data_IF_706954856797
#
_entry.id   IF_706954856797
#
_cell.length_a   1.000
_cell.length_b   1.000
_cell.length_c   1.000
_cell.angle_alpha   90.00
_cell.angle_beta   90.00
_cell.angle_gamma   90.00
#
_symmetry.space_group_name_H-M   'P 1'
#
loop_
_entity.id
_entity.type
_entity.pdbx_description
1 polymer ?
#
# COMPACT_ATOMS: atom_id res chain seq x y z
N UNK A 1 -16.12 -31.64 32.39
CA UNK A 1 -15.53 -30.15 32.40
C UNK A 1 -15.91 -29.77 31.30
N UNK A 2 -16.47 -28.98 31.37
CA UNK A 2 -17.84 -28.62 29.78
C UNK A 2 -17.70 -27.07 30.16
N UNK A 3 -16.81 -26.61 29.22
CA UNK A 3 -16.28 -25.06 28.98
C UNK A 3 -16.08 -25.01 26.88
N UNK A 4 -17.17 -24.66 26.95
CA UNK A 4 -16.94 -23.41 26.21
C UNK A 4 -17.24 -23.48 24.63
N UNK A 5 -18.37 -24.27 24.10
CA UNK A 5 -18.87 -23.97 22.73
C UNK A 5 -19.75 -22.84 22.11
N UNK A 6 -19.96 -21.78 23.15
CA UNK A 6 -20.66 -20.93 23.39
C UNK A 6 -19.55 -19.34 23.63
N UNK A 7 -18.68 -19.67 24.01
CA UNK A 7 -17.20 -18.64 23.97
C UNK A 7 -16.76 -18.70 22.33
N UNK A 8 -16.85 -20.12 22.02
CA UNK A 8 -16.33 -19.72 20.46
C UNK A 8 -16.79 -19.29 19.43
N UNK A 9 -18.28 -19.80 19.43
CA UNK A 9 -19.46 -18.73 18.67
C UNK A 9 -19.37 -17.18 19.19
N UNK A 10 -19.51 -16.96 20.11
CA UNK A 10 -19.29 -15.76 20.32
C UNK A 10 -17.80 -14.76 19.89
N UNK A 11 -16.79 -15.29 20.05
CA UNK A 11 -15.33 -15.39 19.49
C UNK A 11 -15.70 -14.71 17.72
N UNK A 12 -16.46 -15.90 17.43
CA UNK A 12 -16.26 -15.71 15.65
C UNK A 12 -17.48 -14.42 15.38
N UNK A 13 -18.36 -14.14 16.16
CA UNK A 13 -19.29 -13.20 15.51
C UNK A 13 -18.88 -12.39 16.25
N UNK A 14 -17.72 -12.30 17.18
CA UNK A 14 -16.95 -10.45 17.39
C UNK A 14 -16.20 -10.47 16.34
N UNK A 15 -15.58 -11.37 15.68
CA UNK A 15 -14.91 -11.34 14.98
C UNK A 15 -15.27 -10.89 13.75
N UNK A 16 -15.83 -11.89 12.79
CA UNK A 16 -16.99 -11.26 11.76
C UNK A 16 -17.62 -10.24 11.92
N UNK A 17 -17.87 -9.77 12.77
CA UNK A 17 -18.79 -8.14 13.67
C UNK A 17 -17.24 -7.43 13.16
N UNK A 18 -16.09 -7.58 13.46
CA UNK A 18 -15.26 -6.44 13.48
C UNK A 18 -14.77 -6.52 11.71
N UNK A 19 -14.52 -7.19 11.24
CA UNK A 19 -14.73 -7.65 9.55
C UNK A 19 -15.25 -6.77 9.11
N UNK A 20 -17.07 -7.19 9.27
CA UNK A 20 -18.12 -6.38 8.58
C UNK A 20 -18.08 -4.38 9.20
N UNK A 21 -17.53 -4.70 10.26
CA UNK A 21 -17.51 -2.92 11.03
C UNK A 21 -15.92 -2.54 10.06
N UNK A 22 -15.05 -3.16 9.36
CA UNK A 22 -13.85 -2.10 9.14
C UNK A 22 -14.39 -2.48 7.72
N UNK A 23 -15.35 -3.08 6.40
CA UNK A 23 -15.98 -3.02 5.80
C UNK A 23 -16.30 -1.68 5.64
N UNK A 24 -17.53 -0.96 6.39
CA UNK A 24 -18.36 -0.36 6.50
C UNK A 24 -17.58 1.40 6.50
N UNK A 25 -16.38 1.08 7.34
CA UNK A 25 -15.62 2.69 7.21
C UNK A 25 -15.43 2.62 6.23
N UNK A 26 -15.86 4.08 5.38
CA UNK A 26 -15.39 4.60 4.41
C UNK A 26 -14.12 5.23 4.61
N UNK A 27 -12.97 4.85 3.77
CA UNK A 27 -11.83 5.29 3.36
C UNK A 27 -11.51 6.15 3.41
N UNK A 28 -11.97 7.43 3.80
CA UNK A 28 -12.06 9.26 3.79
C UNK A 28 -11.16 9.44 4.65
N UNK A 29 -11.21 9.00 6.33
CA UNK A 29 -10.40 9.34 7.31
C UNK A 29 -9.01 9.62 7.18
N UNK A 30 -8.76 8.42 6.41
CA UNK A 30 -7.04 8.69 6.10
C UNK A 30 -6.55 9.58 4.77
N UNK A 31 -5.49 10.59 5.64
CA UNK A 31 -5.57 11.58 4.52
C UNK A 31 -4.28 10.53 3.69
N UNK A 32 -4.34 11.08 2.57
CA UNK A 32 -3.26 10.24 1.60
C UNK A 32 -1.56 11.34 1.72
N UNK A 33 -0.20 10.19 1.67
CA UNK A 33 1.08 10.61 1.51
C UNK A 33 1.14 12.29 0.92
N UNK A 34 1.97 13.08 2.27
CA UNK A 34 2.41 14.22 1.39
C UNK A 34 3.06 14.18 0.24
N UNK A 35 2.96 15.14 -0.34
CA UNK A 35 4.07 15.20 -1.66
C UNK A 35 5.51 14.87 -1.57
N UNK A 36 5.96 14.51 -2.17
CA UNK A 36 7.56 13.84 -1.92
C UNK A 36 8.56 14.26 -2.98
N UNK A 37 9.52 15.49 -2.32
CA UNK A 37 10.35 16.34 -3.14
C UNK A 37 11.46 16.05 -3.29
N UNK A 38 12.20 15.01 -2.97
CA UNK A 38 13.84 13.86 -3.08
C UNK A 38 14.50 14.04 -1.94
N UNK A 39 13.99 15.04 -0.51
CA UNK A 39 14.63 15.47 0.18
C UNK A 39 14.88 14.07 1.29
N UNK A 40 16.58 13.91 1.59
CA UNK A 40 16.48 12.87 2.22
C UNK A 40 15.71 12.40 3.85
N UNK A 41 15.52 13.50 4.50
CA UNK A 41 14.84 13.63 6.03
C UNK A 41 13.32 13.42 5.54
N UNK A 42 12.85 13.72 4.13
CA UNK A 42 11.12 13.01 4.26
C UNK A 42 11.18 11.70 3.21
N UNK A 43 12.23 11.07 3.20
CA UNK A 43 12.02 10.02 2.38
C UNK A 43 11.39 8.82 2.97
N UNK A 44 11.98 8.92 4.89
CA UNK A 44 11.73 7.62 5.53
C UNK A 44 9.80 8.05 6.05
N UNK A 45 9.70 9.52 6.23
CA UNK A 45 8.13 9.40 6.41
C UNK A 45 7.16 9.49 5.56
N UNK A 46 7.90 9.96 4.24
CA UNK A 46 6.87 9.41 3.09
C UNK A 46 6.76 7.63 3.01
N UNK A 47 7.64 6.89 3.00
CA UNK A 47 7.71 5.67 2.93
C UNK A 47 6.76 4.87 4.54
N UNK A 48 6.73 5.50 5.51
CA UNK A 48 5.70 5.12 6.25
C UNK A 48 4.29 5.37 6.30
N UNK A 49 4.20 6.79 5.31
CA UNK A 49 3.26 7.25 5.51
C UNK A 49 2.50 6.49 3.99
N UNK A 50 3.29 6.36 2.98
CA UNK A 50 2.79 5.19 1.70
C UNK A 50 2.21 3.82 2.91
N UNK A 51 2.97 3.44 3.46
CA UNK A 51 3.14 1.64 4.21
C UNK A 51 1.26 1.62 4.71
N UNK A 52 1.44 2.56 5.93
CA UNK A 52 0.37 3.11 6.75
C UNK A 52 -0.80 3.23 5.81
N UNK A 53 -0.80 4.10 4.70
CA UNK A 53 -2.15 3.69 3.65
C UNK A 53 -2.35 2.29 3.33
N UNK A 54 -1.41 2.13 2.16
CA UNK A 54 -1.79 0.91 1.78
C UNK A 54 -1.95 -0.17 2.53
N UNK A 55 -1.68 -0.16 4.24
CA UNK A 55 -2.20 -1.71 4.88
C UNK A 55 -3.73 -1.09 5.01
N UNK A 56 -4.01 0.33 5.72
CA UNK A 56 -5.51 0.94 5.98
C UNK A 56 -6.37 0.43 4.36
N UNK A 57 -5.76 0.19 3.03
CA UNK A 57 -6.29 0.13 2.33
C UNK A 57 -5.90 -1.25 1.48
N UNK A 58 -5.87 -1.99 2.14
CA UNK A 58 -5.33 -3.06 1.56
C UNK A 58 -6.10 -4.15 0.67
N UNK A 59 -7.82 -3.91 0.95
CA UNK A 59 -8.60 -4.29 -0.55
C UNK A 59 -8.56 -3.42 -1.56
N UNK A 60 -8.33 -2.25 -1.70
CA UNK A 60 -8.02 -1.62 -3.01
C UNK A 60 -6.62 -1.79 -3.21
N UNK A 61 -5.38 -2.12 -3.07
CA UNK A 61 -4.12 -2.46 -3.09
C UNK A 61 -3.64 -3.76 -3.31
N UNK A 62 -4.14 -4.46 -4.30
CA UNK A 62 -4.30 -5.74 -4.10
C UNK A 62 -2.80 -6.52 -4.97
N UNK A 63 -2.11 -5.45 -5.62
CA UNK A 63 -1.53 -5.58 -6.65
C UNK A 63 -0.43 -5.06 -6.50
N UNK A 64 0.90 -5.37 -6.59
CA UNK A 64 1.99 -4.81 -6.50
C UNK A 64 2.08 -3.22 -7.55
N UNK A 65 1.77 -3.92 -8.47
CA UNK A 65 1.38 -2.79 -9.60
C UNK A 65 0.45 -1.59 -9.54
N UNK A 66 -0.32 -1.60 -8.73
CA UNK A 66 -1.02 -0.48 -8.01
C UNK A 66 -0.35 0.11 -7.22
N UNK A 67 0.50 -0.05 -6.27
CA UNK A 67 1.19 0.89 -5.13
C UNK A 67 2.33 1.26 -5.90
N UNK A 68 2.45 1.18 -7.08
CA UNK A 68 4.21 1.83 -7.65
C UNK A 68 3.23 3.18 -8.04
N UNK A 69 2.36 3.36 -9.18
CA UNK A 69 1.96 4.36 -9.48
C UNK A 69 1.54 5.30 -8.72
N UNK A 70 0.63 4.45 -7.67
CA UNK A 70 0.20 5.01 -7.21
C UNK A 70 1.05 5.88 -5.26
N UNK A 71 2.26 5.38 -5.05
CA UNK A 71 3.49 6.36 -4.58
C UNK A 71 4.58 7.48 -5.70
N UNK A 72 4.45 7.31 -6.91
CA UNK A 72 4.88 7.69 -7.90
C UNK A 72 4.48 8.72 -8.50
N UNK A 73 2.59 8.86 -7.88
CA UNK A 73 1.76 10.16 -7.99
C UNK A 73 2.06 11.01 -7.38
N UNK A 74 3.33 10.95 -6.25
CA UNK A 74 2.94 12.01 -4.96
C UNK A 74 4.48 12.60 -5.15
N UNK A 75 5.02 12.25 -6.32
CA UNK A 75 6.65 12.96 -6.17
C UNK A 75 6.35 14.04 -6.78
N UNK A 76 7.32 15.16 -6.48
CA UNK A 76 7.10 16.46 -7.19
C UNK A 76 8.39 16.58 -7.07
N UNK A 77 8.49 17.69 -7.76
CA UNK A 77 9.88 18.11 -8.02
C UNK A 77 11.21 17.31 -8.46
N UNK A 78 12.50 17.13 -7.99
CA UNK A 78 13.71 16.52 -8.56
C UNK A 78 13.33 15.02 -7.89
N UNK A 79 12.43 14.45 -7.20
CA UNK A 79 12.07 13.00 -7.22
C UNK A 79 11.11 12.85 -8.41
N UNK A 80 10.48 13.91 -9.16
CA UNK A 80 9.48 13.46 -10.66
C UNK A 80 10.43 13.26 -11.44
N UNK A 81 11.36 13.98 -11.17
CA UNK A 81 12.19 14.34 -12.78
C UNK A 81 13.20 13.12 -12.58
N UNK A 82 13.66 12.27 -11.28
CA UNK A 82 14.16 11.21 -11.17
C UNK A 82 13.56 9.82 -11.03
N UNK A 83 12.08 9.86 -10.87
CA UNK A 83 11.54 8.91 -11.27
C UNK A 83 11.03 8.76 -12.78
N UNK A 84 10.84 9.66 -13.41
CA UNK A 84 10.46 9.51 -15.07
C UNK A 84 11.63 8.90 -15.83
N UNK A 85 13.20 9.54 -15.44
CA UNK A 85 14.41 9.02 -16.07
C UNK A 85 14.65 6.93 -15.23
N UNK A 86 14.61 7.37 -14.52
CA UNK A 86 14.69 5.51 -13.29
C UNK A 86 13.44 4.75 -13.89
N UNK A 87 12.30 5.07 -13.55
CA UNK A 87 10.80 4.02 -14.34
C UNK A 87 11.54 3.65 -15.46
N UNK A 88 11.83 3.85 -16.42
CA UNK A 88 11.98 3.38 -18.25
C UNK A 88 13.14 1.81 -17.75
N UNK A 89 14.17 1.96 -16.52
CA UNK A 89 15.06 0.99 -16.07
C UNK A 89 14.47 -0.15 -15.88
N UNK A 90 13.69 -0.05 -15.19
CA UNK A 90 12.21 -1.21 -14.47
C UNK A 90 11.20 -2.17 -15.96
N UNK A 91 11.16 -1.02 -16.51
CA UNK A 91 9.99 -1.43 -17.62
C UNK A 91 10.90 -2.19 -19.38
N UNK A 92 12.20 -1.76 -19.06
CA UNK A 92 12.91 -2.23 -20.18
C UNK A 92 13.98 -3.12 -19.55
N UNK A 93 13.72 -5.07 -19.79
CA UNK A 93 14.52 -5.74 -20.05
C UNK A 93 16.04 -5.94 -20.02
N UNK A 94 16.80 -6.28 -18.99
CA UNK A 94 18.19 -6.08 -19.60
C UNK A 94 18.25 -6.95 -21.17
N UNK A 95 19.13 -7.04 -21.98
CA UNK A 95 19.27 -7.60 -23.09
C UNK A 95 20.11 -9.50 -22.55
N UNK A 96 20.01 -9.38 -21.66
CA UNK A 96 20.15 -10.46 -21.07
C UNK A 96 19.36 -11.18 -20.09
N UNK A 97 18.32 -10.47 -20.08
CA UNK A 97 17.48 -10.97 -18.94
C UNK A 97 16.28 -12.02 -19.88
N UNK A 98 16.09 -13.40 -19.27
CA UNK A 98 14.82 -13.81 -20.20
C UNK A 98 13.79 -13.91 -19.25
N UNK A 99 13.85 -13.04 -18.52
CA UNK A 99 12.47 -12.76 -17.60
C UNK A 99 11.20 -11.27 -18.22
N UNK A 100 9.85 -11.46 -18.23
CA UNK A 100 9.61 -10.85 -18.75
C UNK A 100 9.43 -9.37 -17.77
N UNK A 101 9.10 -8.05 -18.13
CA UNK A 101 9.26 -7.38 -17.83
C UNK A 101 7.84 -7.25 -16.66
N UNK A 102 8.15 -7.05 -15.16
CA UNK A 102 8.27 -7.26 -13.62
C UNK A 102 6.78 -6.67 -13.23
N UNK A 103 6.97 -5.59 -14.26
CA UNK A 103 5.43 -4.75 -13.87
C UNK A 103 5.20 -4.09 -15.53
#
# INVERSE_FOLDING_TARGET
>A
MSTDLSTNERINTHVTKLDALFLGIKPIMLRPPFSFKGEHNDLKRFEEDCLTYFEAFTSYFTLPSQTVPFTASHFEGPAKDWWVHKRQEFWTNSNWDNEPPQF
#
